data_IF_818376023702
#
_entry.id   IF_818376023702
#
_cell.length_a   1.000
_cell.length_b   1.000
_cell.length_c   1.000
_cell.angle_alpha   90.00
_cell.angle_beta   90.00
_cell.angle_gamma   90.00
#
_symmetry.space_group_name_H-M   'P 1'
#
loop_
_entity.id
_entity.type
_entity.pdbx_description
1 polymer ?
#
# COMPACT_ATOMS: atom_id res chain seq x y z
N UNK A 1 -18.79 4.29 -0.06
CA UNK A 1 -20.14 3.54 0.77
C UNK A 1 -21.26 3.86 0.37
N UNK A 2 -22.32 2.96 0.31
CA UNK A 2 -23.53 3.23 0.27
C UNK A 2 -24.16 2.35 1.34
N UNK A 3 -25.16 3.09 2.11
CA UNK A 3 -26.44 2.77 3.38
C UNK A 3 -25.67 1.64 4.29
N UNK A 4 -24.17 1.77 4.48
CA UNK A 4 -23.48 0.69 5.16
C UNK A 4 -24.08 0.95 6.67
N UNK A 5 -24.57 0.12 7.53
CA UNK A 5 -24.78 -0.49 8.95
C UNK A 5 -24.07 -1.25 9.28
N UNK A 6 -23.39 -1.19 10.30
CA UNK A 6 -22.54 -2.43 11.66
C UNK A 6 -23.16 -3.06 12.71
N UNK A 7 -23.73 -3.96 12.70
CA UNK A 7 -24.31 -3.99 14.41
C UNK A 7 -23.45 -5.73 14.80
N UNK A 8 -22.98 -5.41 16.05
CA UNK A 8 -22.30 -6.75 16.73
C UNK A 8 -23.32 -7.03 17.89
N UNK A 9 -23.03 -8.45 17.99
CA UNK A 9 -23.58 -8.93 19.13
C UNK A 9 -23.54 -8.05 20.69
N UNK A 10 -24.59 -8.36 21.05
CA UNK A 10 -26.01 -8.84 20.98
C UNK A 10 -26.64 -8.16 20.01
N UNK A 11 -26.70 -7.14 19.63
CA UNK A 11 -27.32 -6.29 19.00
C UNK A 11 -27.01 -4.75 19.35
N UNK A 12 -25.50 -4.37 19.57
CA UNK A 12 -25.25 -3.21 19.57
C UNK A 12 -25.10 -2.81 18.00
N UNK A 13 -26.15 -1.77 17.91
CA UNK A 13 -26.01 -0.88 16.53
C UNK A 13 -24.22 0.05 16.32
N UNK A 14 -23.44 -0.31 15.87
CA UNK A 14 -22.36 0.99 15.73
C UNK A 14 -22.03 1.33 14.48
N UNK A 15 -22.79 1.64 13.66
CA UNK A 15 -22.73 2.05 12.34
C UNK A 15 -24.26 2.04 11.88
N UNK A 16 -24.90 3.05 11.37
CA UNK A 16 -26.32 3.25 10.81
C UNK A 16 -26.29 4.01 9.57
N UNK A 17 -26.82 3.43 8.67
CA UNK A 17 -27.04 4.01 7.19
C UNK A 17 -25.83 5.02 6.86
N UNK A 18 -24.44 4.75 6.70
CA UNK A 18 -23.94 5.43 6.52
C UNK A 18 -23.32 5.39 5.09
N UNK A 19 -23.33 6.73 4.23
CA UNK A 19 -23.09 6.50 3.06
C UNK A 19 -22.40 8.06 3.14
N UNK A 20 -21.21 7.69 2.28
CA UNK A 20 -19.68 8.76 1.89
C UNK A 20 -19.43 8.24 0.80
N UNK A 21 -19.11 9.40 0.21
CA UNK A 21 -18.29 9.67 -1.25
C UNK A 21 -16.96 10.70 -1.01
N UNK A 22 -15.56 10.40 -1.33
CA UNK A 22 -14.31 10.90 -1.19
C UNK A 22 -13.95 11.50 -2.45
N UNK A 23 -13.30 12.64 -3.24
CA UNK A 23 -13.29 13.07 -3.85
C UNK A 23 -11.39 12.84 -3.97
N UNK A 24 -10.53 12.39 -5.36
CA UNK A 24 -9.11 12.48 -4.80
C UNK A 24 -8.39 13.21 -4.36
N UNK A 25 -7.34 12.98 -3.79
CA UNK A 25 -6.79 13.79 -2.91
C UNK A 25 -7.36 14.93 -1.63
N UNK A 26 -8.23 14.60 -1.10
CA UNK A 26 -8.95 15.12 0.00
C UNK A 26 -8.48 13.93 1.11
N UNK A 27 -8.07 14.73 1.96
CA UNK A 27 -7.47 14.65 3.66
C UNK A 27 -8.80 15.25 4.50
N UNK A 28 -9.27 14.20 4.89
CA UNK A 28 -10.38 13.48 5.91
C UNK A 28 -10.21 13.30 7.36
N UNK A 29 -10.73 13.98 7.98
CA UNK A 29 -10.53 13.69 9.25
C UNK A 29 -12.11 13.18 10.39
N UNK A 30 -11.80 11.66 10.34
CA UNK A 30 -12.89 11.15 11.24
C UNK A 30 -13.03 11.65 12.60
N UNK A 31 -13.39 12.27 13.35
CA UNK A 31 -14.22 12.85 15.00
C UNK A 31 -15.20 12.53 15.32
N UNK A 32 -15.10 11.99 17.02
CA UNK A 32 -16.21 11.54 17.69
C UNK A 32 -15.16 10.83 19.34
N UNK A 33 -15.92 10.56 20.25
CA UNK A 33 -16.05 10.11 21.11
C UNK A 33 -15.29 8.62 21.31
N UNK A 34 -14.41 7.88 22.04
CA UNK A 34 -13.99 6.65 22.20
C UNK A 34 -15.23 6.14 22.19
N UNK A 35 -15.41 4.62 21.16
CA UNK A 35 -16.15 3.90 20.92
C UNK A 35 -17.46 4.31 20.28
N UNK A 36 -17.60 5.54 19.50
CA UNK A 36 -18.59 6.09 18.26
C UNK A 36 -18.25 5.28 16.89
N UNK A 37 -17.44 4.39 17.24
CA UNK A 37 -17.42 3.42 15.51
C UNK A 37 -16.21 3.75 14.34
N UNK A 38 -15.42 4.92 15.00
CA UNK A 38 -14.54 5.16 13.94
C UNK A 38 -13.85 4.40 13.47
N UNK A 39 -12.80 3.77 14.40
CA UNK A 39 -11.82 2.34 14.04
C UNK A 39 -12.98 1.34 13.51
N UNK A 40 -13.97 0.97 13.62
CA UNK A 40 -14.97 0.15 12.70
C UNK A 40 -15.51 1.10 10.91
N UNK A 41 -15.66 2.18 11.78
CA UNK A 41 -15.75 2.57 10.12
C UNK A 41 -14.38 2.49 9.27
N UNK A 42 -13.15 3.34 9.47
CA UNK A 42 -11.88 3.23 8.82
C UNK A 42 -11.65 1.67 8.26
N UNK A 43 -12.04 0.38 9.10
CA UNK A 43 -11.79 -0.87 8.87
C UNK A 43 -12.44 -1.17 7.54
N UNK A 44 -14.33 -0.95 7.50
CA UNK A 44 -14.69 -1.30 6.42
C UNK A 44 -14.49 -0.74 5.47
N UNK A 45 -13.85 0.59 5.48
CA UNK A 45 -13.30 1.45 4.27
C UNK A 45 -11.94 0.70 3.84
N UNK A 46 -11.42 0.89 4.46
CA UNK A 46 -10.53 -0.67 3.88
C UNK A 46 -10.83 -2.00 3.21
N UNK A 47 -11.82 -1.93 3.51
CA UNK A 47 -12.17 -3.41 3.12
C UNK A 47 -11.84 -4.83 3.87
N UNK A 48 -10.87 -4.24 5.53
CA UNK A 48 -10.66 -5.45 6.35
C UNK A 48 -11.91 -6.45 7.17
N UNK A 49 -13.21 -5.46 7.10
CA UNK A 49 -14.29 -5.71 7.97
C UNK A 49 -15.04 -5.54 6.88
N UNK A 50 -15.49 -7.02 6.53
CA UNK A 50 -16.73 -6.92 5.08
C UNK A 50 -18.04 -7.44 6.13
N UNK A 51 -18.38 -7.09 6.87
CA UNK A 51 -19.67 -8.27 7.77
C UNK A 51 -20.90 -7.34 7.90
N UNK A 52 -21.28 -6.59 7.02
CA UNK A 52 -21.92 -5.07 6.95
C UNK A 52 -23.32 -5.40 6.00
N UNK A 53 -23.85 -4.73 6.36
CA UNK A 53 -24.92 -4.23 5.70
C UNK A 53 -25.31 -2.67 4.23
N UNK A 54 -25.63 -2.92 3.59
CA UNK A 54 -25.40 -2.09 2.30
C UNK A 54 -23.85 -2.45 1.47
N UNK A 55 -23.12 -1.22 1.09
CA UNK A 55 -22.26 -1.72 -0.07
C UNK A 55 -20.83 -0.52 0.77
N UNK A 56 -19.63 -0.96 0.78
CA UNK A 56 -18.52 -0.89 0.77
C UNK A 56 -17.11 -1.33 -0.04
N UNK A 57 -17.15 -0.37 -1.25
CA UNK A 57 -15.75 -0.45 -1.81
C UNK A 57 -15.29 0.88 -2.53
N UNK A 58 -13.94 0.23 -2.80
CA UNK A 58 -13.07 0.75 -3.44
C UNK A 58 -13.49 1.35 -5.21
N UNK A 59 -13.12 2.49 -5.55
CA UNK A 59 -13.19 2.87 -7.23
C UNK A 59 -12.17 1.59 -7.33
N UNK A 60 -12.26 1.30 -8.89
CA UNK A 60 -11.50 0.15 -9.61
C UNK A 60 -10.10 0.95 -9.64
N UNK A 61 -9.03 0.14 -9.40
CA UNK A 61 -7.76 1.06 -9.82
C UNK A 61 -7.18 1.73 -8.56
N UNK A 62 -7.62 1.73 -7.91
CA UNK A 62 -8.01 2.72 -6.17
C UNK A 62 -6.94 1.32 -5.24
N UNK A 63 -5.24 1.72 -4.63
CA UNK A 63 -4.99 1.19 -3.87
C UNK A 63 -5.25 1.32 -2.68
N UNK A 64 -5.71 1.10 -1.36
CA UNK A 64 -6.18 1.62 -0.33
C UNK A 64 -5.08 0.94 0.81
N UNK A 65 -4.54 1.29 1.25
CA UNK A 65 -3.79 1.25 2.89
C UNK A 65 -4.33 1.46 3.91
N UNK A 66 -4.21 0.65 4.93
CA UNK A 66 -4.69 0.85 6.20
C UNK A 66 -3.57 0.63 7.54
N UNK A 67 -3.34 1.87 8.04
CA UNK A 67 -2.09 1.63 9.08
C UNK A 67 -3.32 1.64 10.61
N UNK A 68 -2.99 0.71 11.28
CA UNK A 68 -4.08 0.89 12.49
C UNK A 68 -3.45 1.29 13.87
N UNK A 69 -3.73 1.86 14.51
CA UNK A 69 -3.50 2.37 15.72
C UNK A 69 -2.35 1.70 16.66
N UNK A 70 -2.01 0.28 16.63
CA UNK A 70 -0.97 -0.88 17.06
C UNK A 70 -0.61 -1.46 16.11
N UNK A 71 0.50 -1.25 14.75
CA UNK A 71 0.75 -1.75 13.81
C UNK A 71 1.38 -3.24 14.47
N UNK A 72 0.88 -4.73 13.81
CA UNK A 72 1.62 -5.97 14.11
C UNK A 72 3.29 -5.89 13.62
N UNK A 73 4.08 -5.66 13.97
CA UNK A 73 5.42 -5.40 13.32
C UNK A 73 6.21 -6.93 13.70
N UNK A 74 7.14 -7.58 12.83
CA UNK A 74 7.67 -8.69 13.27
C UNK A 74 8.93 -8.56 13.93
N UNK A 75 9.26 -9.28 15.24
CA UNK A 75 10.17 -8.57 16.28
C UNK A 75 11.23 -9.29 15.65
N UNK A 76 11.49 -10.29 15.04
CA UNK A 76 12.49 -10.82 14.52
C UNK A 76 13.27 -10.38 13.39
N UNK A 77 12.56 -9.47 12.60
CA UNK A 77 12.81 -8.36 11.36
C UNK A 77 13.99 -7.02 12.13
N UNK A 78 15.10 -6.41 11.39
CA UNK A 78 15.18 -5.48 11.92
C UNK A 78 14.34 -4.05 11.35
N UNK A 79 14.50 -2.97 11.56
CA UNK A 79 13.62 -1.75 11.13
C UNK A 79 13.70 -2.00 9.82
N UNK A 80 14.85 -1.85 8.84
CA UNK A 80 15.03 -1.82 7.64
C UNK A 80 14.07 -2.62 6.89
N UNK A 81 14.82 -3.70 7.18
CA UNK A 81 14.06 -5.14 6.68
C UNK A 81 12.29 -4.81 6.76
N UNK A 82 11.72 -4.19 7.96
CA UNK A 82 10.47 -4.08 8.10
C UNK A 82 10.01 -3.43 7.26
N UNK A 83 10.51 -1.69 7.12
CA UNK A 83 10.32 -0.87 5.89
C UNK A 83 10.75 -1.52 4.60
N UNK A 84 11.36 -2.13 4.02
CA UNK A 84 11.58 -2.65 2.71
C UNK A 84 10.69 -3.64 2.18
N UNK A 85 9.83 -4.09 3.29
CA UNK A 85 8.34 -5.05 2.97
C UNK A 85 7.55 -4.40 2.42
N UNK A 86 7.35 -2.93 2.80
CA UNK A 86 6.03 -1.69 2.67
C UNK A 86 6.31 -1.34 1.32
N UNK A 87 7.54 -1.38 0.74
CA UNK A 87 7.93 -1.24 -0.96
C UNK A 87 8.68 -2.07 -1.70
N UNK A 88 8.58 -3.59 -1.01
CA UNK A 88 8.98 -4.56 -1.99
C UNK A 88 8.52 -4.81 -3.04
N UNK A 89 7.98 -4.39 -3.86
CA UNK A 89 7.45 -4.90 -5.23
C UNK A 89 8.50 -3.50 -5.77
N UNK A 90 8.49 -2.41 -5.35
CA UNK A 90 9.57 -1.92 -6.30
C UNK A 90 10.68 -1.74 -6.11
N UNK A 91 11.15 -2.19 -5.22
CA UNK A 91 12.60 -2.54 -4.48
C UNK A 91 12.86 -3.81 -5.65
N UNK A 92 11.94 -5.31 -5.94
CA UNK A 92 12.42 -6.30 -6.79
C UNK A 92 12.76 -5.47 -8.37
N UNK A 93 11.61 -4.49 -8.48
CA UNK A 93 11.47 -4.12 -10.02
C UNK A 93 12.85 -3.82 -10.12
N UNK A 94 13.15 -2.52 -9.40
CA UNK A 94 14.66 -1.94 -8.78
C UNK A 94 15.93 -2.64 -9.46
N UNK A 95 16.31 -3.69 -8.38
CA UNK A 95 16.97 -5.14 -8.26
C UNK A 95 17.39 -5.78 -9.55
N UNK A 96 15.76 -6.14 -10.01
CA UNK A 96 16.36 -6.75 -11.04
C UNK A 96 16.50 -6.13 -12.57
N UNK A 97 15.92 -4.68 -12.41
CA UNK A 97 16.58 -3.89 -13.54
C UNK A 97 18.03 -3.70 -13.46
N UNK A 98 18.65 -3.29 -12.74
CA UNK A 98 20.40 -3.53 -12.58
C UNK A 98 20.51 -4.81 -12.83
N UNK A 99 20.35 -5.87 -12.29
CA UNK A 99 21.09 -7.34 -12.54
C UNK A 99 20.73 -7.38 -14.12
N UNK A 100 19.44 -7.02 -14.94
CA UNK A 100 19.82 -6.87 -16.33
C UNK A 100 20.77 -6.00 -16.46
N UNK A 101 20.98 -4.83 -16.39
CA UNK A 101 21.98 -3.71 -17.07
C UNK A 101 23.18 -4.54 -16.55
N UNK A 102 23.54 -5.16 -15.39
CA UNK A 102 24.83 -5.82 -15.37
C UNK A 102 25.28 -7.02 -16.29
N UNK A 103 24.33 -7.70 -16.55
CA UNK A 103 24.05 -8.76 -17.65
C UNK A 103 24.55 -8.64 -19.24
N UNK A 104 23.92 -7.09 -19.85
CA UNK A 104 24.62 -6.70 -20.80
C UNK A 104 26.00 -6.52 -21.15
N UNK A 105 26.94 -6.82 -19.99
CA UNK A 105 28.38 -6.51 -19.75
C UNK A 105 28.95 -7.88 -20.16
N UNK A 106 27.67 -8.78 -20.65
CA UNK A 106 28.68 -10.53 -20.46
C UNK A 106 28.19 -10.69 -21.78
N UNK A 107 28.95 -11.29 -22.35
CA UNK A 107 28.91 -11.96 -23.78
C UNK A 107 27.14 -13.01 -24.08
N UNK A 108 26.65 -12.83 -24.55
CA UNK A 108 25.19 -13.39 -24.84
C UNK A 108 24.63 -13.28 -26.39
N UNK A 109 23.91 -13.69 -26.69
CA UNK A 109 23.05 -14.27 -27.80
C UNK A 109 22.11 -12.95 -28.25
N UNK A 110 21.80 -12.93 -29.20
CA UNK A 110 20.91 -11.88 -30.17
C UNK A 110 19.34 -11.82 -29.66
N UNK A 111 19.26 -12.87 -29.68
CA UNK A 111 17.70 -13.70 -28.81
C UNK A 111 17.41 -13.42 -27.45
N UNK A 112 18.50 -13.69 -26.76
CA UNK A 112 18.64 -13.12 -25.47
C UNK A 112 18.63 -11.94 -24.70
N UNK A 113 19.65 -11.03 -25.92
CA UNK A 113 19.71 -9.53 -25.54
C UNK A 113 18.31 -9.23 -25.90
N UNK A 114 17.25 -9.68 -26.99
CA UNK A 114 16.13 -9.40 -27.53
C UNK A 114 15.48 -9.05 -26.08
N UNK A 115 14.92 -10.32 -25.80
CA UNK A 115 14.47 -10.60 -24.43
C UNK A 115 14.62 -9.93 -23.40
N UNK A 116 16.07 -9.28 -23.20
CA UNK A 116 16.19 -8.83 -21.75
C UNK A 116 15.79 -7.68 -22.18
N UNK A 117 16.44 -6.81 -23.59
CA UNK A 117 15.94 -5.08 -23.88
C UNK A 117 13.86 -5.27 -23.37
N UNK A 118 13.65 -6.02 -23.80
CA UNK A 118 11.75 -6.22 -23.57
C UNK A 118 11.45 -5.84 -22.07
N UNK A 119 12.12 -6.76 -21.40
CA UNK A 119 11.98 -7.06 -19.80
C UNK A 119 12.37 -5.66 -19.29
N UNK A 120 13.53 -5.24 -19.86
CA UNK A 120 14.31 -4.36 -19.27
C UNK A 120 12.75 -2.90 -19.23
N UNK A 121 12.88 -3.12 -20.29
CA UNK A 121 11.67 -1.61 -20.63
C UNK A 121 10.50 -1.81 -19.55
N UNK A 122 9.81 -2.45 -19.89
CA UNK A 122 8.74 -3.12 -19.14
C UNK A 122 8.70 -2.95 -17.79
N UNK A 123 10.13 -2.68 -17.10
CA UNK A 123 10.61 -2.81 -15.75
C UNK A 123 10.93 -1.08 -15.72
N UNK A 124 11.44 -0.50 -16.22
CA UNK A 124 11.36 0.93 -16.56
C UNK A 124 10.23 1.79 -16.39
N UNK A 125 9.20 1.40 -17.51
CA UNK A 125 8.18 2.30 -17.40
C UNK A 125 7.61 1.27 -15.73
N UNK A 126 7.43 0.33 -15.22
CA UNK A 126 6.73 0.56 -14.31
C UNK A 126 7.38 0.80 -12.69
N UNK A 127 8.94 1.40 -12.82
CA UNK A 127 9.35 1.49 -12.06
C UNK A 127 9.12 3.22 -11.75
N UNK A 128 9.22 4.13 -13.52
CA UNK A 128 8.78 5.47 -13.41
C UNK A 128 7.40 5.50 -12.97
N UNK A 129 6.25 4.50 -13.46
CA UNK A 129 5.01 4.94 -12.49
C UNK A 129 4.67 4.44 -10.95
N UNK A 130 5.97 4.16 -10.34
CA UNK A 130 5.77 4.03 -8.88
C UNK A 130 7.09 5.08 -8.36
N UNK A 131 7.43 5.82 -9.61
CA UNK A 131 8.79 6.92 -8.80
C UNK A 131 10.14 6.30 -8.09
N UNK A 132 10.01 4.97 -8.46
CA UNK A 132 11.44 3.70 -7.72
C UNK A 132 12.98 3.73 -7.81
N UNK A 133 13.17 5.17 -8.62
CA UNK A 133 14.27 5.83 -8.99
C UNK A 133 15.03 6.73 -7.91
N UNK A 134 14.17 6.99 -7.12
CA UNK A 134 13.79 8.21 -5.47
C UNK A 134 14.02 7.77 -4.46
N UNK A 135 13.08 5.93 -4.14
CA UNK A 135 12.95 5.17 -3.48
C UNK A 135 13.77 4.96 -2.23
N UNK A 136 15.18 4.78 -2.84
CA UNK A 136 16.37 4.86 -1.26
C UNK A 136 16.78 5.90 -0.59
N UNK A 137 16.49 7.24 -1.10
CA UNK A 137 16.31 8.61 -1.18
C UNK A 137 15.57 8.93 -0.14
N UNK A 138 14.16 8.43 -0.62
CA UNK A 138 12.56 8.94 0.10
C UNK A 138 12.85 7.98 1.23
N UNK A 139 13.18 6.58 1.58
CA UNK A 139 13.35 5.75 2.55
C UNK A 139 14.53 6.56 3.53
N UNK A 140 15.64 6.95 2.77
CA UNK A 140 16.86 7.74 3.97
C UNK A 140 15.79 9.13 4.67
N UNK A 141 15.37 9.73 4.33
CA UNK A 141 14.55 11.40 4.17
C UNK A 141 13.71 10.47 5.30
N UNK A 142 12.68 9.48 4.86
CA UNK A 142 12.03 9.14 6.20
C UNK A 142 12.57 8.80 7.33
N UNK A 143 13.37 7.82 7.18
CA UNK A 143 14.18 7.07 8.54
C UNK A 143 14.85 8.18 9.43
N UNK A 144 15.16 9.04 8.80
CA UNK A 144 15.35 10.22 8.99
C UNK A 144 15.13 11.66 9.78
N UNK A 145 13.82 11.53 9.40
CA UNK A 145 12.33 12.01 9.61
C UNK A 145 12.17 11.99 11.34
N UNK A 146 11.78 10.42 10.93
CA UNK A 146 11.12 9.43 12.09
C UNK A 146 12.41 9.05 13.02
N UNK A 147 13.60 9.41 12.95
CA UNK A 147 14.58 9.28 13.76
C UNK A 147 14.90 7.53 14.43
N UNK A 148 14.77 6.91 12.53
CA UNK A 148 14.95 5.18 13.19
C UNK A 148 16.78 5.21 13.32
N UNK A 149 16.51 4.39 14.26
CA UNK A 149 18.37 3.57 13.95
C UNK A 149 18.79 3.03 12.60
#
# INVERSE_FOLDING_TARGET
MNRVSKVVPPKRVILRDISLSFFPGAKIGVLGLNGSGKSTLLKIMAGIDTSIDGEARAQTGIRVGYLPQEPLLDETQDVRSAVMQGVGSAFKQLARFNEISDRFAEPMTDDEMTALLEEQAKLQDAIDAAGGWELERKLEIAADALRLP
#
